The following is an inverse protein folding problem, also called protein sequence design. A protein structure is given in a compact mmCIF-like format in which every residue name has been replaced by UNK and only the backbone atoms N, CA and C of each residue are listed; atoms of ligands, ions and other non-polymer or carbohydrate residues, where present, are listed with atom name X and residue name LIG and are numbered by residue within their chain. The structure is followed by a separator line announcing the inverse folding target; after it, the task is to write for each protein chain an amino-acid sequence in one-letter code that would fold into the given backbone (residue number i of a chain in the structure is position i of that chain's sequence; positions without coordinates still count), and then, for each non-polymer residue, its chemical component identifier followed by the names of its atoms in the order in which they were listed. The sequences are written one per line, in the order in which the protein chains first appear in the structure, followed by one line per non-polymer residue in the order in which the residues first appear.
data_IF_888629661953
#
_entry.id   IF_888629661953
#
_cell.length_a   1.000
_cell.length_b   1.000
_cell.length_c   1.000
_cell.angle_alpha   90.00
_cell.angle_beta   90.00
_cell.angle_gamma   90.00
#
_symmetry.space_group_name_H-M   'P 1'
#
loop_
_entity.id
_entity.type
_entity.pdbx_description
1 polymer ?
#
# COMPACT_ATOMS: atom_id res chain seq x y z
N UNK A 1 47.66 19.54 -60.66
CA UNK A 1 47.98 18.85 -59.29
C UNK A 1 46.78 19.98 -58.75
N UNK A 2 45.24 19.65 -58.53
CA UNK A 2 44.53 20.70 -57.84
C UNK A 2 44.42 19.84 -56.59
N UNK A 3 44.64 20.56 -55.26
CA UNK A 3 43.83 20.02 -53.79
C UNK A 3 43.11 20.51 -53.72
N UNK A 4 41.98 19.22 -53.19
CA UNK A 4 40.62 19.53 -52.55
C UNK A 4 40.54 19.51 -51.29
N UNK A 5 40.35 20.71 -50.85
CA UNK A 5 40.29 20.67 -49.15
C UNK A 5 38.89 20.70 -49.31
N UNK A 6 38.70 19.63 -48.23
CA UNK A 6 37.20 18.87 -47.44
C UNK A 6 36.97 20.01 -46.30
N UNK A 7 36.51 20.58 -46.34
CA UNK A 7 36.01 21.59 -45.07
C UNK A 7 34.42 20.45 -44.35
N UNK A 8 34.84 19.55 -43.31
CA UNK A 8 34.24 18.92 -42.64
C UNK A 8 33.33 19.85 -41.61
N UNK A 9 32.24 20.37 -42.08
CA UNK A 9 31.23 21.01 -40.87
C UNK A 9 30.54 20.23 -39.97
N UNK A 10 31.48 20.04 -38.56
CA UNK A 10 30.76 19.03 -37.95
C UNK A 10 29.74 19.91 -37.39
N UNK A 11 28.30 19.07 -37.33
CA UNK A 11 27.11 20.02 -37.14
C UNK A 11 27.31 19.49 -35.40
N UNK A 12 26.83 20.22 -34.15
CA UNK A 12 26.86 20.18 -33.43
C UNK A 12 25.19 20.33 -33.33
N UNK A 13 24.28 18.64 -33.10
CA UNK A 13 22.90 18.90 -32.86
C UNK A 13 23.05 18.91 -31.06
N UNK A 14 23.05 20.08 -30.59
CA UNK A 14 22.45 20.41 -29.21
C UNK A 14 21.05 19.70 -28.73
N UNK A 15 20.66 18.58 -28.57
CA UNK A 15 19.86 18.35 -28.15
C UNK A 15 19.54 18.94 -26.69
N UNK A 16 19.08 19.76 -26.60
CA UNK A 16 18.25 20.18 -25.38
C UNK A 16 17.49 19.27 -24.53
N UNK A 17 17.87 18.49 -23.66
CA UNK A 17 17.03 17.65 -22.99
C UNK A 17 16.36 18.93 -21.97
N UNK A 18 14.81 19.08 -22.59
CA UNK A 18 14.11 19.52 -21.94
C UNK A 18 14.03 18.44 -20.37
N UNK A 19 14.42 19.15 -19.51
CA UNK A 19 13.87 18.45 -18.25
C UNK A 19 12.70 18.39 -17.85
N UNK A 20 11.50 18.02 -18.06
CA UNK A 20 10.41 18.32 -17.50
C UNK A 20 10.66 17.84 -16.22
N UNK A 21 10.38 18.63 -15.74
CA UNK A 21 10.73 18.79 -13.90
C UNK A 21 9.31 18.33 -13.75
N UNK A 22 8.88 16.89 -13.78
CA UNK A 22 7.73 16.25 -13.23
C UNK A 22 7.36 17.48 -11.81
N UNK A 23 5.84 17.31 -11.71
CA UNK A 23 5.79 17.85 -10.77
C UNK A 23 5.53 16.87 -9.66
N UNK A 24 6.61 17.01 -9.12
CA UNK A 24 6.82 15.86 -8.17
C UNK A 24 6.03 15.80 -6.68
N UNK A 25 5.37 17.06 -6.67
CA UNK A 25 4.41 17.66 -5.28
C UNK A 25 2.94 16.33 -5.74
N UNK A 26 2.91 16.02 -6.87
CA UNK A 26 1.52 15.41 -7.13
C UNK A 26 1.52 13.83 -6.64
N UNK A 27 2.87 13.65 -6.77
CA UNK A 27 3.09 11.68 -6.35
C UNK A 27 3.77 11.90 -5.14
N UNK A 28 4.17 12.88 -4.41
CA UNK A 28 5.04 12.56 -3.59
C UNK A 28 3.65 12.34 -2.21
N UNK A 29 4.14 11.27 -1.25
CA UNK A 29 3.21 10.47 -0.05
C UNK A 29 3.52 11.74 0.96
N UNK A 30 1.62 11.69 1.59
CA UNK A 30 1.41 12.61 2.38
C UNK A 30 1.90 12.03 3.70
N UNK A 31 1.98 12.80 5.01
CA UNK A 31 2.76 12.62 6.31
C UNK A 31 2.01 11.37 6.92
N UNK A 32 0.64 10.91 6.63
CA UNK A 32 -0.21 9.47 6.99
C UNK A 32 0.34 8.28 6.21
N UNK A 33 0.61 8.98 4.90
CA UNK A 33 0.93 7.38 3.87
C UNK A 33 2.49 7.38 3.99
N UNK A 34 3.23 8.04 4.54
CA UNK A 34 5.05 7.56 4.96
C UNK A 34 4.87 7.11 6.34
N UNK A 35 3.80 7.21 7.47
CA UNK A 35 3.66 6.40 8.69
C UNK A 35 3.49 5.39 8.44
N UNK A 36 2.11 4.88 7.32
CA UNK A 36 1.83 3.64 7.07
C UNK A 36 2.84 2.90 6.17
N UNK A 37 3.58 3.55 5.26
CA UNK A 37 4.95 2.93 4.35
C UNK A 37 6.07 2.52 5.97
N UNK A 38 5.95 3.29 7.05
CA UNK A 38 7.07 2.62 8.00
C UNK A 38 6.23 1.08 8.93
N UNK A 39 5.14 1.43 9.27
CA UNK A 39 4.26 0.62 9.80
C UNK A 39 3.99 -0.89 8.97
N UNK A 40 3.95 -0.58 7.83
CA UNK A 40 4.08 -1.80 7.01
C UNK A 40 5.20 -2.77 6.79
N UNK A 41 6.35 -1.67 6.52
CA UNK A 41 7.61 -2.43 6.42
C UNK A 41 8.13 -3.58 8.12
N UNK A 42 7.71 -2.26 8.90
CA UNK A 42 8.29 -2.72 10.44
C UNK A 42 7.59 -4.29 10.79
N UNK A 43 6.25 -4.03 10.24
CA UNK A 43 4.92 -5.30 10.48
C UNK A 43 5.77 -6.44 9.64
N UNK A 44 5.77 -6.56 8.22
CA UNK A 44 6.71 -7.70 7.34
C UNK A 44 7.81 -8.31 7.77
N UNK A 45 8.68 -7.63 8.39
CA UNK A 45 9.93 -7.63 8.90
C UNK A 45 9.94 -8.26 10.32
N UNK A 46 8.82 -7.89 11.20
CA UNK A 46 8.69 -8.34 12.59
C UNK A 46 9.68 -7.92 13.16
N UNK A 47 9.54 -6.38 13.13
CA UNK A 47 10.93 -5.52 14.17
C UNK A 47 9.92 -4.78 14.80
N UNK A 48 9.36 -6.15 16.05
CA UNK A 48 8.35 -4.89 17.60
C UNK A 48 9.07 -3.83 17.76
N UNK A 49 9.96 -3.23 17.94
CA UNK A 49 10.66 -2.42 18.84
C UNK A 49 10.06 -1.32 17.89
N UNK A 50 10.88 -1.00 16.60
CA UNK A 50 10.69 0.11 15.46
C UNK A 50 9.14 -0.28 14.83
N UNK A 51 8.21 -1.15 15.27
CA UNK A 51 6.85 -0.83 14.71
C UNK A 51 6.12 -0.16 15.93
N UNK A 52 6.75 -0.59 17.15
CA UNK A 52 6.02 0.48 18.72
C UNK A 52 6.35 2.09 18.01
N UNK A 53 7.74 2.24 17.81
CA UNK A 53 7.63 3.84 17.41
C UNK A 53 7.05 4.10 16.48
N UNK A 54 6.83 3.54 15.19
CA UNK A 54 6.13 3.75 14.05
C UNK A 54 4.81 3.99 13.78
N UNK A 55 4.20 2.97 14.98
CA UNK A 55 2.96 3.12 15.34
C UNK A 55 2.02 4.67 16.40
N UNK A 56 2.98 4.56 17.16
CA UNK A 56 2.74 5.96 17.45
C UNK A 56 2.61 6.79 16.98
N UNK A 57 3.91 7.51 16.35
CA UNK A 57 3.91 8.07 15.45
C UNK A 57 3.18 8.56 14.20
N UNK A 58 2.55 6.92 13.93
CA UNK A 58 0.90 7.27 12.77
C UNK A 58 -0.01 7.93 13.81
N UNK A 59 0.14 7.50 14.67
CA UNK A 59 -0.84 8.08 15.48
C UNK A 59 -0.95 9.47 15.73
N UNK A 60 0.36 9.94 16.32
CA UNK A 60 0.69 11.43 16.49
C UNK A 60 0.48 12.28 14.88
N UNK A 61 0.90 11.50 13.81
CA UNK A 61 0.24 12.28 12.66
C UNK A 61 -1.10 11.82 12.12
N UNK A 62 -1.91 11.83 13.14
CA UNK A 62 -3.73 11.49 12.57
C UNK A 62 -4.21 10.30 12.12
N UNK A 63 -3.34 9.48 12.14
CA UNK A 63 -3.77 8.21 11.70
C UNK A 63 -5.14 7.77 12.42
N UNK A 64 -5.94 7.12 12.77
CA UNK A 64 -6.90 6.55 13.48
C UNK A 64 -6.85 5.24 14.03
N UNK A 65 -6.82 4.73 14.68
CA UNK A 65 -7.08 3.76 15.09
C UNK A 65 -7.32 2.10 14.50
N UNK A 66 -8.78 2.27 14.11
CA UNK A 66 -9.06 1.59 13.26
C UNK A 66 -8.53 1.59 11.62
N UNK A 67 -7.83 2.87 11.37
CA UNK A 67 -7.26 2.83 10.05
C UNK A 67 -5.81 1.85 10.15
N UNK A 68 -4.93 2.11 11.10
CA UNK A 68 -4.15 1.33 11.84
C UNK A 68 -4.19 -0.67 11.92
N UNK A 69 -5.17 -0.28 12.39
CA UNK A 69 -6.00 -1.94 12.89
C UNK A 69 -6.09 -2.23 11.38
N UNK A 70 -6.41 -1.63 10.43
CA UNK A 70 -7.21 -2.25 8.87
C UNK A 70 -6.06 -2.82 7.99
N UNK A 71 -4.67 -1.40 7.86
CA UNK A 71 -3.15 -2.27 7.60
C UNK A 71 -2.92 -3.10 8.12
N UNK A 72 -2.80 -3.17 10.03
CA UNK A 72 -2.10 -4.41 10.24
C UNK A 72 -2.94 -5.35 9.89
N UNK A 73 -4.21 -5.92 9.74
CA UNK A 73 -5.15 -6.89 9.32
C UNK A 73 -4.68 -7.33 7.95
N UNK A 74 -4.60 -6.34 7.23
CA UNK A 74 -4.87 -6.16 5.40
C UNK A 74 -2.97 -7.15 5.51
N UNK A 75 -1.95 -6.88 6.03
CA UNK A 75 -0.72 -7.64 5.95
C UNK A 75 -0.48 -9.34 6.11
N UNK A 76 -1.61 -9.34 7.11
CA UNK A 76 -1.63 -11.05 6.72
C UNK A 76 -1.26 -11.87 5.75
N UNK A 77 -2.22 -11.21 4.85
CA UNK A 77 -2.47 -11.92 3.30
C UNK A 77 -1.17 -11.75 2.68
N UNK A 78 -0.33 -11.16 2.82
CA UNK A 78 1.33 -10.56 2.12
C UNK A 78 2.70 -11.12 3.38
N UNK A 79 2.38 -10.98 4.45
CA UNK A 79 3.57 -11.61 5.38
C UNK A 79 2.74 -12.54 6.25
N UNK A 80 2.07 -12.99 6.68
CA UNK A 80 1.07 -14.06 6.80
C UNK A 80 0.80 -14.13 8.37
N UNK A 81 -0.18 -14.86 8.82
CA UNK A 81 -0.97 -14.39 10.29
C UNK A 81 0.03 -14.29 11.58
N UNK A 82 1.58 -14.67 11.77
CA UNK A 82 2.01 -14.19 12.57
C UNK A 82 2.53 -13.20 13.05
N UNK A 83 2.91 -12.40 11.73
CA UNK A 83 3.55 -10.99 11.72
C UNK A 83 2.10 -10.25 12.02
N UNK A 84 1.50 -10.36 11.08
CA UNK A 84 -0.09 -9.31 11.17
C UNK A 84 -0.66 -9.46 12.82
N UNK A 85 -0.99 -10.74 13.21
CA UNK A 85 -0.96 -11.19 14.60
C UNK A 85 -0.13 -10.36 16.18
N UNK A 86 0.94 -10.67 15.68
CA UNK A 86 2.21 -9.52 16.62
C UNK A 86 2.05 -8.34 16.24
N UNK A 87 1.90 -8.19 15.47
CA UNK A 87 1.62 -6.31 15.18
C UNK A 87 0.81 -5.63 15.68
N UNK A 88 -0.63 -6.38 15.84
CA UNK A 88 -2.06 -6.40 16.24
C UNK A 88 -1.77 -6.57 17.93
N UNK A 89 -0.40 -6.90 18.48
CA UNK A 89 -0.87 -7.11 19.71
C UNK A 89 0.38 -6.71 20.32
N UNK A 90 0.98 -6.02 19.80
CA UNK A 90 1.99 -4.58 20.19
C UNK A 90 1.71 -3.32 20.17
N UNK A 91 0.69 -3.00 18.95
CA UNK A 91 -0.65 -2.11 18.79
C UNK A 91 -1.61 -1.96 19.69
N UNK A 92 -2.46 -3.01 20.10
CA UNK A 92 -2.96 -3.24 21.82
C UNK A 92 -2.36 -3.07 23.01
N UNK A 93 -1.08 -3.45 23.17
CA UNK A 93 -0.48 -2.95 23.94
C UNK A 93 -0.23 -1.76 24.08
N UNK A 94 0.33 -0.51 22.70
CA UNK A 94 0.65 0.50 22.87
C UNK A 94 -0.61 1.29 23.21
N UNK A 95 -1.76 1.20 22.36
CA UNK A 95 -3.08 1.96 22.90
C UNK A 95 -3.12 1.86 24.33
N UNK A 96 -3.59 0.75 25.30
CA UNK A 96 -3.41 0.89 26.72
C UNK A 96 -2.13 1.51 27.30
N UNK A 97 -1.02 1.88 26.94
CA UNK A 97 0.03 2.43 27.81
C UNK A 97 -0.26 4.02 27.20
N UNK A 98 -0.96 4.19 26.26
CA UNK A 98 -1.25 5.66 25.82
C UNK A 98 -2.37 6.32 26.61
N UNK A 99 -3.77 5.35 26.47
CA UNK A 99 -4.53 5.57 27.49
C UNK A 99 -4.16 5.98 28.60
N UNK A 100 -3.43 5.01 29.23
CA UNK A 100 -2.78 5.06 31.04
C UNK A 100 -2.04 6.17 31.30
N UNK A 101 -1.60 7.50 30.26
CA UNK A 101 -0.82 8.88 29.99
C UNK A 101 -2.18 9.38 29.60
N UNK A 102 -3.23 8.95 29.18
CA UNK A 102 -4.49 10.31 29.30
C UNK A 102 -4.51 10.41 27.92
N UNK A 103 -3.87 10.20 26.78
CA UNK A 103 -3.57 10.21 25.69
C UNK A 103 -4.96 9.50 24.81
N UNK A 104 -5.58 10.13 23.93
CA UNK A 104 -7.32 9.58 23.32
C UNK A 104 -6.84 9.32 22.24
N UNK A 105 -6.31 8.45 21.57
CA UNK A 105 -6.58 8.36 20.12
C UNK A 105 -7.88 8.44 19.42
N UNK A 106 -7.70 9.08 18.53
CA UNK A 106 -9.32 9.25 17.92
C UNK A 106 -9.69 7.46 17.14
N UNK A 107 -10.67 7.24 17.19
CA UNK A 107 -11.11 5.72 16.53
C UNK A 107 -11.26 5.59 15.58
N UNK A 108 -11.65 6.55 14.37
CA UNK A 108 -11.94 6.09 13.25
C UNK A 108 -12.95 5.63 12.71
N UNK A 109 -13.81 5.50 11.43
CA UNK A 109 -14.47 4.51 11.10
C UNK A 109 -14.56 3.24 11.31
N UNK A 110 -15.59 2.54 11.39
CA UNK A 110 -15.52 1.10 11.28
C UNK A 110 -15.87 0.63 9.98
N UNK A 111 -15.46 -0.59 9.21
CA UNK A 111 -16.09 -0.76 7.63
C UNK A 111 -17.81 -0.94 8.14
N UNK A 112 -18.56 -0.57 6.95
CA UNK A 112 -19.50 -1.17 6.99
C UNK A 112 -19.98 -2.52 6.36
N UNK A 113 -20.94 -2.79 6.16
CA UNK A 113 -21.30 -4.22 5.79
C UNK A 113 -20.52 -4.22 4.15
N UNK A 114 -20.25 -5.72 3.95
CA UNK A 114 -19.21 -5.69 2.72
C UNK A 114 -20.88 -5.56 1.41
N UNK A 115 -20.35 -5.30 0.31
CA UNK A 115 -21.36 -5.27 -1.08
C UNK A 115 -22.35 -6.49 -0.89
N UNK A 116 -23.35 -6.74 -1.40
CA UNK A 116 -24.05 -7.88 -1.04
C UNK A 116 -23.59 -8.72 -2.49
N UNK A 117 -24.14 -10.01 -1.94
CA UNK A 117 -23.59 -11.36 -2.89
C UNK A 117 -22.14 -12.12 -2.40
N UNK A 118 -21.98 -12.34 -3.53
CA UNK A 118 -20.83 -13.74 -3.00
C UNK A 118 -19.71 -12.90 -3.12
N UNK A 119 -18.24 -13.12 -2.22
CA UNK A 119 -17.15 -12.15 -2.40
C UNK A 119 -16.42 -11.93 -3.92
N UNK A 120 -16.36 -13.53 -4.06
CA UNK A 120 -15.73 -13.63 -5.61
C UNK A 120 -16.17 -13.14 -6.69
N UNK A 121 -17.36 -12.46 -6.91
CA UNK A 121 -17.50 -11.83 -7.93
C UNK A 121 -17.61 -10.47 -7.77
N UNK A 122 -18.02 -9.49 -7.06
CA UNK A 122 -17.77 -8.08 -6.34
C UNK A 122 -15.68 -8.11 -5.85
N UNK A 123 -15.09 -9.12 -5.73
CA UNK A 123 -13.85 -9.10 -5.57
C UNK A 123 -13.28 -8.83 -6.73
N UNK A 124 -13.41 -10.20 -7.68
CA UNK A 124 -13.28 -9.95 -9.21
C UNK A 124 -13.60 -8.99 -10.18
N UNK A 125 -14.34 -8.21 -9.56
CA UNK A 125 -14.75 -6.81 -9.74
C UNK A 125 -13.78 -5.97 -9.60
N UNK A 126 -13.45 -5.95 -7.97
CA UNK A 126 -12.54 -5.01 -7.78
C UNK A 126 -10.93 -5.39 -8.07
N UNK A 127 -10.88 -6.31 -8.29
CA UNK A 127 -8.89 -6.57 -9.03
C UNK A 127 -9.45 -6.19 -10.15
N UNK A 128 -10.14 -6.85 -11.36
CA UNK A 128 -10.34 -5.93 -12.60
C UNK A 128 -10.33 -4.56 -12.74
N UNK A 129 -10.76 -3.43 -11.49
CA UNK A 129 -11.05 -2.18 -11.67
C UNK A 129 -9.37 -1.98 -10.90
N UNK A 130 -9.01 -2.55 -10.22
CA UNK A 130 -7.63 -2.15 -9.78
C UNK A 130 -6.79 -2.21 -11.04
N UNK A 131 -6.48 -3.50 -11.36
CA UNK A 131 -5.28 -3.99 -12.59
C UNK A 131 -5.40 -3.01 -13.56
N UNK A 132 -6.49 -2.42 -13.79
CA UNK A 132 -6.97 -1.86 -15.20
C UNK A 132 -8.05 -3.22 -16.42
N UNK A 133 -7.77 -4.53 -16.37
CA UNK A 133 -8.16 -5.40 -16.71
C UNK A 133 -8.74 -6.42 -16.16
N UNK A 134 -9.88 -7.41 -16.37
CA UNK A 134 -9.52 -8.90 -16.31
C UNK A 134 -7.83 -9.82 -15.86
N UNK A 135 -7.45 -10.13 -14.75
CA UNK A 135 -6.38 -11.01 -14.67
C UNK A 135 -6.52 -12.32 -14.87
N UNK A 136 -5.84 -12.58 -15.55
CA UNK A 136 -5.90 -13.94 -15.92
C UNK A 136 -4.45 -14.65 -16.54
N UNK A 137 -4.34 -16.00 -16.65
CA UNK A 137 -2.96 -16.59 -17.14
C UNK A 137 -2.76 -17.98 -16.70
N UNK A 138 -1.59 -18.55 -17.09
CA UNK A 138 -0.99 -19.95 -16.93
C UNK A 138 -0.94 -19.81 -15.57
N UNK A 139 -0.51 -19.30 -14.95
CA UNK A 139 -0.22 -19.16 -13.42
C UNK A 139 -1.43 -19.35 -12.26
N UNK A 140 -2.70 -19.11 -12.77
CA UNK A 140 -3.88 -19.50 -12.43
C UNK A 140 -4.58 -20.18 -12.83
N UNK A 141 -4.33 -20.79 -13.94
CA UNK A 141 -4.95 -21.96 -14.65
C UNK A 141 -4.05 -23.04 -14.12
N UNK A 142 -2.90 -23.43 -13.34
CA UNK A 142 -2.00 -24.10 -13.15
C UNK A 142 -2.38 -24.01 -11.83
N UNK A 143 -2.35 -23.12 -10.77
CA UNK A 143 -3.41 -23.27 -9.49
C UNK A 143 -4.59 -22.66 -9.45
N UNK A 144 -5.70 -23.28 -9.90
CA UNK A 144 -7.11 -22.39 -9.74
C UNK A 144 -7.57 -21.68 -8.04
N UNK A 145 -7.02 -22.40 -7.13
CA UNK A 145 -7.21 -22.26 -5.80
C UNK A 145 -6.66 -20.63 -5.22
N UNK A 146 -5.26 -20.46 -6.04
CA UNK A 146 -4.87 -19.24 -5.55
C UNK A 146 -5.79 -18.03 -6.37
N UNK A 147 -6.03 -18.27 -7.30
CA UNK A 147 -6.98 -17.26 -8.17
C UNK A 147 -8.50 -16.85 -7.28
N UNK A 148 -8.96 -17.92 -6.66
CA UNK A 148 -10.02 -17.79 -5.78
C UNK A 148 -9.90 -17.04 -4.63
N UNK A 149 -8.81 -17.63 -4.20
CA UNK A 149 -8.20 -16.69 -2.84
C UNK A 149 -8.15 -15.15 -3.45
N UNK A 150 -7.50 -15.23 -3.91
CA UNK A 150 -7.25 -13.65 -4.32
C UNK A 150 -8.06 -12.95 -4.98
N UNK A 151 -9.43 -13.52 -5.86
CA UNK A 151 -10.72 -12.66 -5.97
C UNK A 151 -11.70 -12.74 -5.10
N UNK A 152 -11.77 -14.05 -4.25
CA UNK A 152 -12.98 -13.60 -3.08
C UNK A 152 -12.35 -13.28 -1.59
N UNK A 153 -11.13 -13.61 -1.22
CA UNK A 153 -10.63 -13.06 -0.04
C UNK A 153 -9.86 -11.77 -0.04
N UNK A 154 -9.14 -11.41 -0.72
CA UNK A 154 -8.23 -10.34 -0.98
C UNK A 154 -8.96 -9.27 -1.32
N UNK A 155 -9.25 -9.81 -2.40
CA UNK A 155 -10.05 -7.95 -3.63
C UNK A 155 -11.46 -8.39 -3.23
N UNK A 156 -12.27 -9.32 -2.54
CA UNK A 156 -13.55 -9.60 -1.81
C UNK A 156 -13.51 -8.97 -0.64
N UNK A 157 -13.44 -9.68 0.63
CA UNK A 157 -13.68 -9.75 1.95
C UNK A 157 -12.52 -8.36 2.24
N UNK A 158 -11.11 -8.06 1.93
CA UNK A 158 -10.40 -7.10 2.41
C UNK A 158 -10.35 -6.01 1.42
N UNK A 159 -10.08 -5.89 0.17
CA UNK A 159 -10.22 -4.92 -0.51
C UNK A 159 -11.50 -4.33 -0.54
N UNK A 160 -13.19 -4.91 0.06
CA UNK A 160 -14.37 -4.51 0.44
C UNK A 160 -14.81 -3.54 0.90
N UNK A 161 -14.15 -3.93 2.59
CA UNK A 161 -14.06 -3.11 3.09
C UNK A 161 -13.49 -1.67 3.23
N UNK A 162 -14.40 -0.60 3.36
CA UNK A 162 -14.50 0.92 3.05
C UNK A 162 -14.13 1.95 4.23
N UNK A 163 -13.43 1.15 4.90
CA UNK A 163 -12.67 2.19 6.49
C UNK A 163 -11.18 2.47 5.62
N UNK A 164 -10.49 1.74 4.79
CA UNK A 164 -9.54 2.58 4.38
C UNK A 164 -9.74 2.56 2.91
N UNK A 165 -8.98 3.55 2.06
CA UNK A 165 -9.14 3.66 0.61
C UNK A 165 -8.32 2.72 -0.10
N UNK A 166 -8.48 2.66 -1.47
CA UNK A 166 -7.39 1.67 -1.98
C UNK A 166 -6.30 1.95 -2.08
N UNK A 167 -6.00 3.35 -2.54
CA UNK A 167 -4.40 3.97 -2.31
C UNK A 167 -3.68 4.00 -1.56
N UNK A 168 -4.30 3.69 -0.21
CA UNK A 168 -3.86 3.70 1.26
C UNK A 168 -3.71 2.25 1.57
N UNK A 169 -4.23 1.10 0.78
CA UNK A 169 -4.10 -0.38 1.07
C UNK A 169 -3.06 -0.94 0.45
N UNK A 170 -2.97 -0.23 -1.05
CA UNK A 170 -1.93 -0.16 -1.89
C UNK A 170 -0.41 -0.13 -1.59
N UNK A 171 -0.62 1.45 -0.80
CA UNK A 171 0.72 1.77 0.04
C UNK A 171 1.34 1.34 0.95
N UNK A 172 0.59 0.43 1.71
CA UNK A 172 0.62 -0.88 2.53
C UNK A 172 1.03 -2.18 1.70
N UNK A 173 0.76 -2.32 1.00
CA UNK A 173 0.73 -3.66 0.16
C UNK A 173 2.44 -3.96 -0.36
N UNK A 174 2.86 -2.44 -1.21
CA UNK A 174 4.09 -2.56 -1.78
C UNK A 174 5.58 -1.80 -0.52
N UNK A 175 4.90 -1.64 0.32
CA UNK A 175 5.83 -1.11 1.59
C UNK A 175 6.58 -2.41 2.26
#
# INVERSE_FOLDING_TARGET
MKKIALFGTLLFIFCTVNHLEANDTMNALNTKEQKIVAIAAYTARGDMPNLKTALAEGLDAGLTVNEIKEVLTQLYAYCGFPRSLNALGNYMALLKEREAKGIKDAPGKLPGPLPAGKSIDFGAANQTKLCGAPVRGALFDFAPAIDEYLKAHLFGDIFGRDNLDWRTREIATVA
#
